data_IF_751607016586
#
_entry.id   IF_751607016586
#
_cell.length_a   1.000
_cell.length_b   1.000
_cell.length_c   1.000
_cell.angle_alpha   90.00
_cell.angle_beta   90.00
_cell.angle_gamma   90.00
#
_symmetry.space_group_name_H-M   'P 1'
#
loop_
_entity.id
_entity.type
_entity.pdbx_description
1 polymer ?
#
# COMPACT_ATOMS: atom_id res chain seq x y z
N UNK A 1 12.52 -19.35 -56.85
CA UNK A 1 12.60 -19.75 -55.71
C UNK A 1 11.66 -18.70 -54.90
N UNK A 2 10.55 -18.35 -55.67
CA UNK A 2 9.62 -16.70 -54.77
C UNK A 2 8.43 -17.46 -55.42
N UNK A 3 8.09 -19.04 -55.45
CA UNK A 3 6.36 -19.28 -56.08
C UNK A 3 5.59 -20.14 -54.83
N UNK A 4 6.43 -20.33 -54.01
CA UNK A 4 5.71 -21.43 -52.54
C UNK A 4 4.83 -20.67 -51.43
N UNK A 5 5.40 -19.60 -51.02
CA UNK A 5 4.87 -19.02 -50.15
C UNK A 5 3.42 -18.21 -50.22
N UNK A 6 2.68 -17.74 -51.45
CA UNK A 6 1.39 -17.30 -51.77
C UNK A 6 0.12 -18.24 -51.49
N UNK A 7 0.56 -19.61 -51.01
CA UNK A 7 -1.11 -20.58 -51.33
C UNK A 7 -1.15 -21.11 -49.93
N UNK A 8 -0.85 -20.62 -48.98
CA UNK A 8 -1.37 -21.01 -47.61
C UNK A 8 -2.26 -19.60 -46.89
N UNK A 9 -2.41 -18.44 -47.53
CA UNK A 9 -3.73 -17.85 -47.46
C UNK A 9 -4.88 -17.63 -47.60
N UNK A 10 -5.76 -18.96 -47.59
CA UNK A 10 -6.94 -19.21 -48.03
C UNK A 10 -7.08 -20.87 -47.15
N UNK A 11 -7.18 -20.23 -45.98
CA UNK A 11 -7.98 -21.36 -44.56
C UNK A 11 -8.08 -20.73 -43.88
N UNK A 12 -9.37 -20.43 -43.05
CA UNK A 12 -9.84 -19.89 -41.86
C UNK A 12 -10.25 -18.66 -41.75
N UNK A 13 -10.85 -17.58 -42.18
CA UNK A 13 -12.15 -17.18 -41.59
C UNK A 13 -12.70 -17.85 -40.28
N UNK A 14 -13.03 -17.65 -39.38
CA UNK A 14 -14.12 -17.53 -38.32
C UNK A 14 -13.77 -18.00 -36.67
N UNK A 15 -14.05 -16.60 -36.19
CA UNK A 15 -14.70 -16.69 -34.86
C UNK A 15 -14.47 -15.42 -34.03
N UNK A 16 -15.44 -14.59 -34.34
CA UNK A 16 -15.40 -13.54 -33.20
C UNK A 16 -15.42 -14.06 -32.36
N UNK A 17 -14.56 -13.29 -31.25
CA UNK A 17 -14.50 -13.68 -29.39
C UNK A 17 -14.16 -12.94 -29.34
N UNK A 18 -15.12 -11.40 -28.84
CA UNK A 18 -14.45 -10.63 -28.52
C UNK A 18 -14.82 -11.06 -26.70
N UNK A 19 -13.57 -11.30 -26.64
CA UNK A 19 -12.80 -11.34 -24.59
C UNK A 19 -12.75 -10.33 -24.19
N UNK A 20 -13.98 -9.74 -23.82
CA UNK A 20 -14.05 -8.59 -22.51
C UNK A 20 -12.71 -8.77 -21.47
N UNK A 21 -11.29 -8.75 -22.17
CA UNK A 21 -10.53 -9.10 -20.20
C UNK A 21 -10.60 -8.23 -19.84
N UNK A 22 -11.69 -8.67 -18.59
CA UNK A 22 -12.10 -8.23 -17.43
C UNK A 22 -10.19 -8.27 -17.11
N UNK A 23 -9.48 -6.89 -17.24
CA UNK A 23 -8.13 -6.76 -16.51
C UNK A 23 -7.69 -7.22 -15.05
N UNK A 24 -7.48 -8.30 -14.62
CA UNK A 24 -7.41 -7.99 -13.02
C UNK A 24 -7.12 -6.79 -12.37
N UNK A 25 -7.67 -5.62 -12.08
CA UNK A 25 -7.12 -4.68 -11.20
C UNK A 25 -6.10 -5.24 -10.30
N UNK A 26 -4.55 -5.51 -10.92
CA UNK A 26 -3.36 -6.09 -9.89
C UNK A 26 -4.03 -5.94 -8.77
N UNK A 27 -3.74 -7.19 -8.22
CA UNK A 27 -3.35 -7.25 -6.36
C UNK A 27 -1.74 -7.07 -7.00
N UNK A 28 -1.79 -5.98 -5.76
CA UNK A 28 -0.54 -5.36 -5.73
C UNK A 28 0.53 -6.13 -4.91
N UNK A 29 1.34 -7.12 -5.34
CA UNK A 29 1.95 -8.47 -5.07
C UNK A 29 2.54 -7.71 -4.18
N UNK A 30 3.43 -8.44 -3.34
CA UNK A 30 4.20 -7.90 -2.07
C UNK A 30 5.96 -7.56 -2.74
N UNK A 31 5.68 -6.13 -2.94
CA UNK A 31 7.04 -5.73 -3.47
C UNK A 31 7.21 -4.31 -2.62
N UNK A 32 8.17 -3.88 -2.08
CA UNK A 32 8.07 -3.06 -0.76
C UNK A 32 7.44 -3.11 0.55
N UNK A 33 7.46 -4.20 1.41
CA UNK A 33 6.51 -4.17 2.33
C UNK A 33 7.70 -3.81 3.61
N UNK A 34 7.58 -2.29 3.96
CA UNK A 34 8.53 -1.67 5.13
C UNK A 34 8.26 -0.22 5.25
N UNK A 35 9.02 -0.03 4.41
CA UNK A 35 9.17 1.52 4.76
C UNK A 35 8.07 2.70 3.64
N UNK A 36 8.35 2.23 2.31
CA UNK A 36 7.03 3.03 1.80
C UNK A 36 5.61 2.87 2.17
N UNK A 37 5.10 2.03 2.36
CA UNK A 37 3.90 2.02 3.02
C UNK A 37 3.59 2.68 4.59
N UNK A 38 4.75 2.29 5.23
CA UNK A 38 4.28 3.14 6.50
C UNK A 38 4.59 4.49 6.32
N UNK A 39 5.17 5.29 5.83
CA UNK A 39 5.01 6.71 5.14
C UNK A 39 3.85 7.60 4.99
N UNK A 40 3.41 6.38 3.66
CA UNK A 40 2.04 6.86 3.41
C UNK A 40 1.19 6.41 4.67
N UNK A 41 1.08 5.48 5.13
CA UNK A 41 -0.02 5.60 6.47
C UNK A 41 -0.01 6.33 7.38
N UNK A 42 1.14 6.89 7.62
CA UNK A 42 1.67 7.90 8.79
C UNK A 42 0.98 9.27 8.39
N UNK A 43 1.35 9.99 6.89
CA UNK A 43 0.79 11.03 6.26
C UNK A 43 -0.97 10.98 6.07
N UNK A 44 -1.72 9.84 6.40
CA UNK A 44 -2.79 9.43 5.60
C UNK A 44 -3.67 9.66 7.58
N UNK A 45 -3.01 9.27 8.74
CA UNK A 45 -3.83 9.11 9.68
C UNK A 45 -3.27 9.71 10.60
N UNK A 46 -1.72 10.27 10.95
CA UNK A 46 -1.67 10.36 11.72
C UNK A 46 -1.04 12.13 11.69
N UNK A 47 -0.35 12.37 10.54
CA UNK A 47 0.55 13.85 10.60
C UNK A 47 -0.54 14.80 10.54
N UNK A 48 -1.83 14.46 10.35
CA UNK A 48 -3.01 15.75 10.76
C UNK A 48 -2.34 16.48 12.43
N UNK A 49 -2.30 15.66 13.09
CA UNK A 49 -2.29 15.75 14.69
C UNK A 49 -0.71 15.80 14.79
N UNK A 50 0.20 14.96 14.29
CA UNK A 50 1.43 14.58 14.74
C UNK A 50 2.22 14.72 13.60
N UNK A 51 2.47 15.97 12.74
CA UNK A 51 3.19 16.52 11.79
C UNK A 51 3.98 17.84 12.35
N UNK A 52 4.86 18.33 11.19
CA UNK A 52 5.38 19.28 11.43
C UNK A 52 4.47 21.03 12.26
N UNK A 53 3.18 21.22 11.68
CA UNK A 53 2.23 22.53 12.02
C UNK A 53 1.51 22.19 13.70
N UNK A 54 1.69 20.65 13.76
CA UNK A 54 0.68 20.06 15.14
C UNK A 54 1.11 19.24 15.43
N UNK A 55 1.65 18.81 17.16
CA UNK A 55 2.47 18.57 17.57
C UNK A 55 1.67 17.71 18.55
N UNK A 56 0.94 16.85 18.56
CA UNK A 56 0.08 16.18 19.92
C UNK A 56 1.30 15.48 20.52
N UNK A 57 1.13 15.71 21.81
CA UNK A 57 2.61 15.42 22.91
C UNK A 57 3.79 15.22 22.81
N UNK A 58 3.82 16.39 22.17
CA UNK A 58 5.43 16.57 21.41
C UNK A 58 6.26 15.24 20.45
N UNK A 59 5.08 14.71 19.75
CA UNK A 59 5.08 13.71 19.04
C UNK A 59 5.67 14.06 17.46
N UNK A 60 6.06 13.35 16.57
CA UNK A 60 6.42 14.28 15.25
C UNK A 60 6.27 13.32 14.41
N UNK A 61 5.35 12.74 13.20
CA UNK A 61 5.13 12.01 12.48
C UNK A 61 5.54 12.36 10.96
N UNK A 62 6.04 13.18 10.57
CA UNK A 62 5.82 13.95 9.31
C UNK A 62 7.41 13.18 8.31
N UNK A 63 7.87 12.91 9.21
CA UNK A 63 9.78 12.43 8.59
C UNK A 63 10.03 11.07 8.79
N UNK A 64 10.70 10.61 8.00
CA UNK A 64 11.15 9.03 8.66
C UNK A 64 11.79 8.67 10.02
N UNK A 65 12.33 9.39 9.76
CA UNK A 65 13.46 9.68 11.36
C UNK A 65 12.77 9.88 12.64
N UNK A 66 11.39 10.75 12.38
CA UNK A 66 10.65 10.78 13.70
C UNK A 66 10.31 9.60 13.69
N UNK A 67 9.43 9.23 12.36
CA UNK A 67 8.36 7.67 12.75
C UNK A 67 9.62 6.26 13.07
N UNK A 68 10.76 6.39 12.88
CA UNK A 68 11.41 5.42 13.61
C UNK A 68 11.67 5.55 14.85
N UNK A 69 12.10 6.71 15.48
CA UNK A 69 12.57 7.31 17.16
C UNK A 69 11.28 7.11 17.78
N UNK A 70 10.01 7.08 17.28
CA UNK A 70 8.64 6.96 17.73
C UNK A 70 8.12 5.37 17.47
N UNK A 71 9.11 4.97 17.01
CA UNK A 71 8.15 3.31 16.73
C UNK A 71 7.29 2.46 17.57
N UNK A 72 8.40 2.37 19.15
CA UNK A 72 7.84 1.91 19.72
C UNK A 72 6.24 2.58 20.01
N UNK A 73 6.42 3.81 20.90
CA UNK A 73 5.02 4.45 20.94
C UNK A 73 4.03 3.98 19.96
N UNK A 74 4.78 4.15 18.70
CA UNK A 74 3.15 3.91 17.56
C UNK A 74 3.21 2.74 17.42
N UNK A 75 3.50 1.71 17.40
CA UNK A 75 2.88 0.22 17.74
C UNK A 75 2.33 0.20 18.60
N UNK A 76 2.49 0.38 19.97
CA UNK A 76 1.64 0.36 21.38
C UNK A 76 0.79 1.13 21.41
N UNK A 77 0.67 2.19 20.31
CA UNK A 77 -0.96 2.93 20.60
C UNK A 77 -1.62 2.90 19.46
N UNK A 78 -1.50 2.41 18.10
CA UNK A 78 -2.02 2.12 17.15
C UNK A 78 -2.21 0.57 17.14
N UNK A 79 -1.34 -0.47 17.49
CA UNK A 79 -1.62 -1.61 17.33
C UNK A 79 -1.72 -2.35 18.46
N UNK A 80 -1.11 -2.08 19.55
CA UNK A 80 -1.70 -2.53 21.10
C UNK A 80 -2.99 -2.34 21.30
N UNK A 81 -3.07 -0.99 22.09
CA UNK A 81 -3.96 -0.06 22.47
C UNK A 81 -5.45 0.05 21.44
N UNK A 82 -5.15 0.44 20.20
CA UNK A 82 -5.97 0.78 19.50
C UNK A 82 -6.63 1.63 19.45
N UNK A 83 -5.37 2.91 20.40
CA UNK A 83 -6.24 4.01 20.41
C UNK A 83 -6.21 5.26 19.43
N UNK A 84 -5.33 5.24 18.55
CA UNK A 84 -5.11 6.31 17.73
C UNK A 84 -5.59 5.39 16.23
N UNK A 85 -5.63 6.33 15.13
CA UNK A 85 -6.10 7.61 15.28
C UNK A 85 -7.48 7.58 15.92
N UNK A 86 -7.55 8.86 16.84
CA UNK A 86 -8.27 9.07 17.60
C UNK A 86 -9.63 8.94 17.12
N UNK A 87 -10.91 8.49 17.81
CA UNK A 87 -12.00 7.74 17.34
C UNK A 87 -12.03 6.96 16.08
N UNK A 88 -11.11 6.56 15.19
CA UNK A 88 -10.74 6.39 14.11
C UNK A 88 -11.34 7.22 12.97
N UNK A 89 -11.14 8.30 13.60
CA UNK A 89 -11.82 9.68 12.70
C UNK A 89 -11.02 9.47 11.29
N UNK A 90 -10.22 8.77 11.00
CA UNK A 90 -9.59 8.81 9.19
C UNK A 90 -10.04 7.31 8.68
N UNK A 91 -10.96 6.59 9.24
CA UNK A 91 -11.30 5.05 9.11
C UNK A 91 -9.80 4.46 8.77
N UNK A 92 -9.18 4.13 9.70
CA UNK A 92 -7.96 3.29 10.09
C UNK A 92 -8.93 1.90 10.06
N UNK A 93 -8.44 1.42 8.82
CA UNK A 93 -8.63 -0.51 8.58
C UNK A 93 -7.70 -0.95 9.38
N UNK A 94 -7.98 -2.26 9.22
CA UNK A 94 -7.38 -3.51 9.72
C UNK A 94 -6.35 -3.94 9.41
N UNK A 95 -6.46 -3.66 8.21
CA UNK A 95 -4.87 -3.86 6.74
C UNK A 95 -3.75 -2.66 6.60
N UNK A 96 -4.00 -1.75 7.37
CA UNK A 96 -3.61 -1.15 7.47
C UNK A 96 -2.63 -0.83 8.94
N UNK A 97 -3.26 -1.19 10.07
CA UNK A 97 -2.94 -2.00 11.55
C UNK A 97 -1.70 -2.92 11.23
N UNK A 98 -2.34 -4.02 10.08
CA UNK A 98 -1.13 -5.13 10.05
C UNK A 98 -0.04 -4.66 9.43
N UNK A 99 -0.22 -3.50 8.33
CA UNK A 99 1.23 -3.04 7.61
C UNK A 99 2.09 -1.98 9.21
N UNK A 100 1.31 -1.41 9.89
CA UNK A 100 2.43 -0.93 11.00
C UNK A 100 2.84 -1.90 12.06
N UNK A 101 2.20 -3.01 12.02
CA UNK A 101 2.63 -4.31 12.80
C UNK A 101 3.42 -4.78 12.59
N UNK A 102 3.54 -5.27 11.09
CA UNK A 102 4.39 -6.32 10.52
C UNK A 102 6.10 -5.12 9.85
N UNK A 103 5.64 -3.52 9.79
CA UNK A 103 6.59 -2.90 9.70
C UNK A 103 7.58 -2.93 11.54
N UNK A 104 6.61 -2.88 12.42
CA UNK A 104 7.63 -2.37 13.36
C UNK A 104 8.24 -4.49 13.55
N UNK A 105 7.84 -5.28 13.59
CA UNK A 105 7.94 -6.96 14.09
C UNK A 105 9.48 -7.16 13.31
N UNK A 106 9.47 -6.36 11.49
CA UNK A 106 10.57 -6.49 10.86
C UNK A 106 12.10 -5.97 11.63
N UNK A 107 11.61 -4.84 12.37
CA UNK A 107 12.91 -3.68 12.99
C UNK A 107 13.67 -4.21 14.01
N UNK A 108 12.92 -5.28 14.25
CA UNK A 108 13.46 -6.16 16.14
C UNK A 108 14.49 -6.82 15.37
#
# INVERSE_FOLDING_TARGET
AVAELEKRQLAQSAATSVSVAVLPLGASGPQGQGIAPIQQVMAQHCVQCHGAQVQMKNIRLDSLASIEQHASAVYQQVVVLRAMPLNNATQFTEAERNLVKTWYETRQ
#
